data_IF_258272495855
#
_entry.id   IF_258272495855
#
_cell.length_a   1.000
_cell.length_b   1.000
_cell.length_c   1.000
_cell.angle_alpha   90.00
_cell.angle_beta   90.00
_cell.angle_gamma   90.00
#
_symmetry.space_group_name_H-M   'P 1'
#
loop_
_entity.id
_entity.type
_entity.pdbx_description
1 polymer ?
#
# COMPACT_ATOMS: atom_id res chain seq x y z
N UNK A 1 -30.99 -37.08 -31.97
CA UNK A 1 -30.30 -36.72 -30.74
C UNK A 1 -29.24 -36.12 -30.32
N UNK A 2 -29.52 -34.79 -29.90
CA UNK A 2 -29.11 -33.59 -29.39
C UNK A 2 -28.85 -33.88 -27.98
N UNK A 3 -27.37 -33.98 -27.80
CA UNK A 3 -26.66 -33.79 -25.93
C UNK A 3 -26.16 -32.58 -26.11
N UNK A 4 -27.08 -31.11 -25.04
CA UNK A 4 -27.15 -30.55 -24.54
C UNK A 4 -25.52 -30.88 -23.52
N UNK A 5 -24.99 -29.99 -23.97
CA UNK A 5 -23.40 -29.48 -22.78
C UNK A 5 -23.74 -28.47 -21.98
N UNK A 6 -24.93 -28.87 -20.68
CA UNK A 6 -24.30 -27.77 -19.60
C UNK A 6 -23.14 -27.10 -19.25
N UNK A 7 -22.38 -26.72 -19.55
CA UNK A 7 -21.60 -25.47 -19.14
C UNK A 7 -22.02 -25.05 -17.97
N UNK A 8 -21.52 -25.79 -16.78
CA UNK A 8 -21.48 -25.53 -15.60
C UNK A 8 -20.51 -24.37 -15.01
N UNK A 9 -21.17 -22.88 -14.98
CA UNK A 9 -20.42 -21.79 -14.28
C UNK A 9 -19.71 -22.47 -12.68
N UNK A 10 -18.88 -23.00 -13.07
CA UNK A 10 -17.62 -23.00 -11.36
C UNK A 10 -17.70 -21.68 -10.49
N UNK A 11 -18.88 -21.24 -9.89
CA UNK A 11 -18.47 -20.01 -8.80
C UNK A 11 -17.55 -20.06 -8.00
N UNK A 12 -15.99 -20.40 -8.57
CA UNK A 12 -15.09 -20.23 -7.23
C UNK A 12 -15.33 -19.15 -6.42
N UNK A 13 -15.57 -19.24 -5.09
CA UNK A 13 -15.87 -17.89 -3.83
C UNK A 13 -14.12 -17.50 -3.96
N UNK A 14 -14.13 -15.70 -4.49
CA UNK A 14 -12.88 -15.40 -4.80
C UNK A 14 -12.73 -15.32 -2.51
N UNK A 15 -11.35 -15.76 -2.33
CA UNK A 15 -10.86 -15.70 -0.86
C UNK A 15 -11.16 -14.06 -0.76
N UNK A 16 -11.25 -14.19 0.45
CA UNK A 16 -11.36 -12.84 0.62
C UNK A 16 -9.93 -11.76 0.85
N UNK A 17 -9.74 -11.28 -0.05
CA UNK A 17 -8.59 -10.50 -0.31
C UNK A 17 -8.01 -9.97 1.37
N UNK A 18 -7.22 -10.49 1.97
CA UNK A 18 -6.61 -9.49 3.34
C UNK A 18 -6.27 -8.95 2.91
N UNK A 19 -6.83 -7.99 3.78
CA UNK A 19 -6.83 -6.33 4.39
C UNK A 19 -5.50 -6.04 4.63
N UNK A 20 -4.14 -6.06 3.94
CA UNK A 20 -3.17 -5.93 3.97
C UNK A 20 -2.84 -5.11 4.74
N UNK A 21 -3.40 -3.72 4.13
CA UNK A 21 -3.01 -2.31 4.75
C UNK A 21 -3.52 -1.99 5.57
N UNK A 22 -4.67 -3.19 6.22
CA UNK A 22 -5.16 -3.22 7.83
C UNK A 22 -4.01 -3.39 8.85
N UNK A 23 -3.35 -4.92 8.17
CA UNK A 23 -2.55 -5.60 9.32
C UNK A 23 -1.32 -4.93 9.45
N UNK A 24 -0.79 -4.11 8.52
CA UNK A 24 0.04 -2.85 8.57
C UNK A 24 -0.32 -1.87 10.01
N UNK A 25 -1.29 -1.29 10.26
CA UNK A 25 -1.84 -0.61 11.39
C UNK A 25 -1.87 -1.26 12.34
N UNK A 26 -2.41 -2.39 12.77
CA UNK A 26 -2.13 -3.32 13.72
C UNK A 26 -0.73 -3.64 14.36
N UNK A 27 0.28 -3.72 13.08
CA UNK A 27 1.66 -4.11 13.61
C UNK A 27 2.30 -2.63 14.38
N UNK A 28 1.80 -1.88 13.56
CA UNK A 28 2.47 -0.50 14.52
C UNK A 28 1.79 0.19 15.55
N UNK A 29 0.81 -0.28 15.67
CA UNK A 29 0.03 -0.37 17.21
C UNK A 29 0.51 -1.48 18.02
N UNK A 30 0.74 -2.50 17.37
CA UNK A 30 1.42 -3.72 19.00
C UNK A 30 3.10 -3.40 19.06
N UNK A 31 3.74 -2.46 18.50
CA UNK A 31 4.93 -2.16 18.93
C UNK A 31 6.19 -3.07 18.48
N UNK A 32 5.68 -4.26 17.55
CA UNK A 32 6.54 -5.31 16.98
C UNK A 32 6.99 -4.97 15.59
N UNK A 33 8.40 -5.61 15.54
CA UNK A 33 8.92 -5.99 14.15
C UNK A 33 8.22 -5.90 13.00
N UNK A 34 8.31 -5.16 11.97
CA UNK A 34 6.95 -5.54 10.96
C UNK A 34 6.67 -7.01 10.53
N UNK A 35 5.87 -7.31 10.89
CA UNK A 35 5.22 -8.92 9.96
C UNK A 35 5.23 -7.98 8.37
N UNK A 36 6.09 -8.72 7.51
CA UNK A 36 5.86 -8.49 6.11
C UNK A 36 4.62 -9.60 6.03
N UNK A 37 3.76 -9.09 5.19
CA UNK A 37 2.57 -9.49 5.19
C UNK A 37 2.75 -10.73 4.04
N UNK A 38 2.28 -11.63 4.77
CA UNK A 38 2.32 -13.11 3.74
C UNK A 38 1.15 -13.05 2.79
N UNK A 39 0.84 -12.15 1.46
CA UNK A 39 -0.07 -12.24 0.88
C UNK A 39 -0.40 -11.35 -0.58
N UNK A 40 0.61 -10.74 -0.16
CA UNK A 40 0.46 -9.47 -1.84
C UNK A 40 2.16 -8.95 -1.69
N UNK A 41 3.31 -9.52 -0.81
CA UNK A 41 4.63 -9.19 -0.73
C UNK A 41 5.27 -10.28 -1.34
N UNK A 42 4.59 -11.56 -1.90
CA UNK A 42 5.36 -12.53 -1.66
C UNK A 42 5.01 -13.76 -1.97
N UNK A 43 5.48 -14.09 -3.56
CA UNK A 43 4.95 -15.49 -4.67
C UNK A 43 5.00 -14.81 -5.78
N UNK A 44 5.61 -15.78 -6.90
CA UNK A 44 5.57 -15.47 -8.26
C UNK A 44 4.40 -15.57 -8.77
N UNK A 45 3.41 -14.93 -8.40
CA UNK A 45 2.08 -14.09 -8.88
C UNK A 45 1.41 -13.12 -7.95
N UNK A 46 2.20 -12.60 -6.68
CA UNK A 46 1.91 -12.04 -6.00
C UNK A 46 1.91 -10.79 -7.11
N UNK A 47 0.35 -9.94 -6.95
CA UNK A 47 -0.30 -8.32 -7.31
C UNK A 47 0.72 -7.69 -6.51
N UNK A 48 1.47 -6.74 -7.16
CA UNK A 48 2.06 -5.59 -7.05
C UNK A 48 1.64 -4.66 -5.75
N UNK A 49 1.77 -4.32 -4.80
CA UNK A 49 1.34 -4.20 -3.84
C UNK A 49 0.81 -1.98 -3.79
N UNK A 50 1.63 -1.85 -4.78
CA UNK A 50 1.22 -0.20 -5.07
C UNK A 50 -0.45 -0.40 -6.10
N UNK A 51 -0.63 -1.53 -6.78
CA UNK A 51 -2.34 -1.68 -7.49
C UNK A 51 -2.91 -1.11 -6.45
N UNK A 52 -3.06 -1.67 -5.03
CA UNK A 52 -4.45 -1.15 -4.53
C UNK A 52 -3.68 0.04 -3.75
N UNK A 53 -2.92 1.06 -3.78
CA UNK A 53 -2.57 2.21 -3.59
C UNK A 53 -2.98 3.11 -4.32
N UNK A 54 -2.54 2.71 -5.92
CA UNK A 54 -3.05 3.38 -7.05
C UNK A 54 -4.67 3.34 -7.25
N UNK A 55 -5.34 2.16 -7.06
CA UNK A 55 -6.39 2.01 -6.57
C UNK A 55 -7.59 2.68 -6.00
N UNK A 56 -6.83 3.35 -4.62
CA UNK A 56 -7.51 4.17 -3.62
C UNK A 56 -7.12 5.53 -4.34
N UNK A 57 -6.45 5.89 -5.32
CA UNK A 57 -5.64 7.12 -5.08
C UNK A 57 -4.88 7.74 -4.08
N UNK A 58 -4.49 6.94 -3.50
CA UNK A 58 -3.01 7.21 -2.42
C UNK A 58 -1.99 7.55 -3.33
N UNK A 59 -1.68 6.98 -4.48
CA UNK A 59 -0.25 7.08 -5.71
C UNK A 59 -1.23 7.86 -6.61
N UNK A 60 -0.99 8.78 -7.06
CA UNK A 60 -1.58 9.60 -7.91
C UNK A 60 -0.28 9.63 -9.09
N UNK A 61 0.49 9.06 -9.09
CA UNK A 61 1.59 9.33 -10.09
C UNK A 61 2.91 9.64 -10.16
N UNK A 62 3.78 9.42 -10.74
CA UNK A 62 5.29 10.11 -11.24
C UNK A 62 5.01 11.60 -11.64
N UNK A 63 5.42 12.85 -10.81
CA UNK A 63 5.47 13.94 -11.13
C UNK A 63 6.90 14.57 -11.05
N UNK A 64 6.70 15.66 -11.98
CA UNK A 64 8.20 16.31 -12.16
C UNK A 64 9.27 16.73 -10.45
N UNK A 65 10.35 16.42 -10.25
CA UNK A 65 10.77 17.02 -8.54
C UNK A 65 12.33 16.99 -8.70
N UNK A 66 12.94 18.14 -7.95
CA UNK A 66 13.92 18.41 -8.26
C UNK A 66 15.27 17.98 -9.78
N UNK A 67 16.16 17.25 -9.71
CA UNK A 67 16.78 16.53 -11.15
C UNK A 67 16.04 15.71 -11.67
N UNK A 68 15.16 15.08 -11.14
CA UNK A 68 13.79 13.91 -11.99
C UNK A 68 12.93 13.85 -11.41
N UNK A 69 12.31 12.91 -10.42
CA UNK A 69 10.93 12.57 -10.37
C UNK A 69 10.62 12.31 -9.09
N UNK A 70 9.27 12.33 -8.74
CA UNK A 70 8.78 11.11 -7.38
C UNK A 70 7.76 10.99 -7.83
N UNK A 71 7.39 9.61 -6.72
CA UNK A 71 6.23 9.40 -6.75
C UNK A 71 5.66 10.09 -5.59
N UNK A 72 4.16 10.33 -6.27
CA UNK A 72 3.08 11.53 -5.76
C UNK A 72 1.94 10.92 -5.07
N UNK A 73 2.18 11.12 -3.49
CA UNK A 73 1.38 10.77 -2.35
C UNK A 73 0.13 11.65 -1.93
N UNK A 74 -0.85 11.27 -2.19
CA UNK A 74 -1.99 11.88 -1.96
C UNK A 74 -2.42 12.24 0.04
N UNK A 75 -1.26 12.64 1.08
CA UNK A 75 -2.02 12.55 1.74
C UNK A 75 -3.35 12.97 2.20
N UNK A 76 -4.24 13.38 1.66
CA UNK A 76 -5.29 13.85 1.76
C UNK A 76 -6.90 12.88 1.53
N UNK A 77 -6.45 11.83 1.36
CA UNK A 77 -7.42 10.98 0.86
C UNK A 77 -7.58 10.60 2.36
N UNK A 78 -9.04 10.06 2.69
CA UNK A 78 -9.28 9.58 3.96
C UNK A 78 -9.14 8.22 4.43
N UNK A 79 -8.44 7.01 3.88
CA UNK A 79 -7.75 6.13 3.93
C UNK A 79 -6.24 6.44 4.23
N UNK A 80 -5.88 7.61 4.04
CA UNK A 80 -3.85 7.47 4.91
C UNK A 80 -4.55 7.46 6.00
N UNK A 81 -3.44 6.37 6.47
CA UNK A 81 -2.75 6.78 7.75
C UNK A 81 -1.54 7.27 8.20
N UNK A 82 -0.60 7.83 7.17
CA UNK A 82 0.32 8.16 6.95
C UNK A 82 0.59 9.79 6.57
N UNK A 83 1.34 10.30 7.08
CA UNK A 83 2.09 12.00 6.91
C UNK A 83 3.40 11.55 6.08
N UNK A 84 3.56 12.56 5.36
CA UNK A 84 4.49 12.79 4.80
C UNK A 84 6.27 13.15 5.65
N UNK A 85 7.09 13.22 5.66
CA UNK A 85 8.01 13.40 6.55
C UNK A 85 8.72 14.91 6.38
N UNK A 86 9.05 15.01 4.49
CA UNK A 86 9.54 16.46 4.00
C UNK A 86 10.94 15.15 3.27
N UNK A 87 11.44 14.08 3.83
CA UNK A 87 12.60 13.60 3.23
C UNK A 87 12.25 12.44 2.65
N UNK A 88 13.35 13.18 1.65
CA UNK A 88 13.39 12.42 0.03
C UNK A 88 14.60 10.84 -0.36
N UNK A 89 14.40 9.97 -0.34
CA UNK A 89 14.94 8.98 -1.04
C UNK A 89 15.19 8.78 -2.14
N UNK A 90 16.72 8.68 -2.80
CA UNK A 90 16.38 7.89 -4.27
C UNK A 90 16.51 6.19 -4.37
N UNK A 91 15.30 6.17 -5.21
CA UNK A 91 14.48 4.60 -5.16
C UNK A 91 15.31 4.15 -6.43
N UNK A 92 15.56 4.73 -7.41
CA UNK A 92 15.62 4.27 -8.70
C UNK A 92 15.79 5.25 -9.81
N UNK A 93 15.79 5.01 -11.16
CA UNK A 93 15.99 6.06 -12.13
C UNK A 93 14.31 6.29 -13.25
N UNK A 94 14.15 7.04 -14.33
CA UNK A 94 12.89 6.91 -14.85
C UNK A 94 13.77 8.05 -15.97
N UNK A 95 13.75 7.88 -17.37
CA UNK A 95 14.69 8.17 -18.23
C UNK A 95 16.25 8.81 -18.11
N UNK A 96 16.60 8.08 -17.03
CA UNK A 96 18.16 8.33 -16.69
C UNK A 96 18.21 9.21 -15.92
N UNK A 97 17.07 10.08 -15.19
CA UNK A 97 16.98 10.65 -13.57
C UNK A 97 16.53 10.05 -13.08
N UNK A 98 16.82 10.76 -11.63
CA UNK A 98 16.73 10.00 -10.31
C UNK A 98 14.83 9.95 -9.84
N UNK A 99 14.27 9.19 -9.64
CA UNK A 99 13.02 8.58 -8.97
C UNK A 99 13.37 8.44 -7.34
N UNK A 100 12.73 9.62 -6.89
CA UNK A 100 12.49 10.07 -5.64
C UNK A 100 10.86 9.50 -4.66
N UNK A 101 11.58 8.96 -3.63
CA UNK A 101 10.32 8.67 -2.55
C UNK A 101 10.17 9.48 -1.64
N UNK A 102 9.05 9.67 -1.35
CA UNK A 102 8.71 10.53 0.11
C UNK A 102 8.82 9.57 1.15
N UNK A 103 9.86 9.40 2.12
CA UNK A 103 9.46 9.12 3.66
C UNK A 103 8.41 9.27 4.42
N UNK A 104 7.32 8.30 4.95
CA UNK A 104 6.16 8.65 5.59
C UNK A 104 6.64 8.01 7.18
N UNK A 105 5.78 8.76 8.02
CA UNK A 105 5.60 8.14 9.16
C UNK A 105 3.97 8.43 9.52
N UNK A 106 4.00 7.37 10.29
CA UNK A 106 2.60 7.63 10.90
C UNK A 106 1.48 8.80 11.31
N UNK A 107 0.34 9.08 10.95
CA UNK A 107 -0.15 10.22 10.94
C UNK A 107 -0.72 10.44 12.83
N UNK A 108 -0.34 10.85 13.57
CA UNK A 108 -0.48 11.13 15.23
C UNK A 108 -1.79 11.33 15.03
N UNK A 109 -2.80 12.43 14.38
CA UNK A 109 -4.34 12.40 14.57
C UNK A 109 -4.99 11.61 13.92
N UNK A 110 -4.64 10.55 13.55
CA UNK A 110 -5.13 9.88 12.77
C UNK A 110 -6.16 8.75 13.11
N UNK A 111 -7.61 8.27 13.90
CA UNK A 111 -8.48 7.85 15.14
C UNK A 111 -7.93 6.47 15.03
N UNK A 112 -7.62 5.58 14.12
CA UNK A 112 -6.86 4.81 14.54
C UNK A 112 -5.63 4.30 15.78
N UNK A 113 -4.86 5.43 15.38
CA UNK A 113 -3.76 5.22 16.16
C UNK A 113 -3.80 6.06 17.70
N UNK A 114 -4.66 6.76 17.84
CA UNK A 114 -5.07 7.67 19.30
C UNK A 114 -5.31 6.79 20.51
N UNK A 115 -5.48 5.29 19.89
CA UNK A 115 -5.32 3.74 21.09
C UNK A 115 -4.83 3.17 20.91
N UNK A 116 -3.20 4.03 20.36
CA UNK A 116 -1.97 3.11 19.74
C UNK A 116 -0.82 3.38 20.71
N UNK A 117 -1.18 2.80 21.91
CA UNK A 117 -0.35 2.90 23.53
C UNK A 117 1.45 2.64 22.99
N UNK A 118 1.38 2.41 22.19
CA UNK A 118 2.83 1.90 21.41
C UNK A 118 3.37 2.29 20.14
N UNK A 119 2.56 3.10 19.90
CA UNK A 119 3.01 3.54 18.85
C UNK A 119 3.89 5.24 18.68
N UNK A 120 3.99 5.93 20.60
CA UNK A 120 3.96 6.81 20.94
C UNK A 120 5.13 7.10 21.47
N UNK A 121 5.73 5.76 21.72
CA UNK A 121 7.03 5.76 22.33
C UNK A 121 8.14 4.47 21.99
N UNK A 122 8.24 4.51 20.59
CA UNK A 122 9.22 3.93 19.68
C UNK A 122 10.28 4.67 19.49
#
# INVERSE_FOLDING_TARGET
MAVAATAGLAIVPALPASATVHEIVGQWCSGQDPLGPPGISGGSQADNFAKPLEASGFITGIVPFRDGFRIQFNYANPNAKVVGTGVFVVIGQVDGKPLYLELIQPDPSFPAFQRCPRLATG
#
